data_IF_173606509566
#
_entry.id   IF_173606509566
#
_cell.length_a   1.000
_cell.length_b   1.000
_cell.length_c   1.000
_cell.angle_alpha   90.00
_cell.angle_beta   90.00
_cell.angle_gamma   90.00
#
_symmetry.space_group_name_H-M   'P 1'
#
loop_
_entity.id
_entity.type
_entity.pdbx_description
1 polymer ?
#
# COMPACT_ATOMS: atom_id res chain seq x y z
N UNK A 1 3.46 -9.96 -2.63
CA UNK A 1 4.79 -9.49 -2.78
C UNK A 1 5.30 -9.52 -3.97
N UNK A 2 5.73 -9.81 -4.60
CA UNK A 2 6.40 -9.41 -5.93
C UNK A 2 8.37 -9.53 -6.26
N UNK A 3 8.38 -9.89 -7.31
CA UNK A 3 10.17 -9.74 -7.46
C UNK A 3 10.67 -9.98 -9.20
N UNK A 4 11.13 -8.78 -9.22
CA UNK A 4 11.71 -8.39 -10.73
C UNK A 4 13.42 -8.14 -10.59
N UNK A 5 14.22 -9.42 -10.63
CA UNK A 5 15.65 -8.64 -10.35
C UNK A 5 15.95 -8.58 -9.19
N UNK A 6 16.77 -7.35 -9.08
CA UNK A 6 16.97 -6.57 -8.39
C UNK A 6 16.25 -6.01 -7.16
N UNK A 7 14.70 -5.70 -7.96
CA UNK A 7 13.68 -5.08 -7.57
C UNK A 7 13.07 -5.87 -6.45
N UNK A 8 12.37 -5.86 -5.25
CA UNK A 8 10.83 -6.34 -4.47
C UNK A 8 9.66 -5.31 -4.35
N UNK A 9 8.88 -5.50 -4.67
CA UNK A 9 7.66 -4.87 -4.42
C UNK A 9 6.77 -5.89 -3.94
N UNK A 10 6.47 -3.95 -2.76
CA UNK A 10 5.59 -4.84 -1.88
C UNK A 10 4.37 -3.99 -1.44
N UNK A 11 2.56 -4.70 -1.58
CA UNK A 11 1.67 -3.66 -1.11
C UNK A 11 1.17 -4.46 0.17
N UNK A 12 1.28 -3.16 1.49
CA UNK A 12 1.17 -3.50 2.59
C UNK A 12 0.05 -2.62 3.40
N UNK A 13 -0.78 -3.07 4.27
CA UNK A 13 -1.35 -2.36 5.09
C UNK A 13 -0.62 -2.12 6.33
N UNK A 14 -0.59 -0.69 6.87
CA UNK A 14 0.26 -0.63 7.71
C UNK A 14 -0.55 0.48 8.79
N UNK A 15 -0.74 -0.63 9.93
CA UNK A 15 -1.24 0.22 11.11
C UNK A 15 -0.60 0.83 12.43
N UNK A 16 -1.18 2.09 13.07
CA UNK A 16 -0.46 2.74 13.74
C UNK A 16 -0.85 1.76 15.18
N UNK A 17 0.24 1.79 15.88
CA UNK A 17 0.07 0.76 17.39
C UNK A 17 -1.07 1.25 18.14
N UNK A 18 -0.69 3.14 18.53
CA UNK A 18 -1.72 3.31 19.13
C UNK A 18 -3.32 4.10 18.76
N UNK A 19 -4.16 3.55 17.70
CA UNK A 19 -5.36 3.96 16.93
C UNK A 19 -5.25 5.24 16.10
N UNK A 20 -6.17 5.68 15.56
CA UNK A 20 -6.91 4.71 14.30
C UNK A 20 -6.17 5.18 12.71
N UNK A 21 -4.89 5.08 12.81
CA UNK A 21 -4.34 5.23 11.50
C UNK A 21 -3.94 4.23 10.39
N UNK A 22 -4.48 3.78 9.51
CA UNK A 22 -3.37 2.96 8.88
C UNK A 22 -3.87 3.52 7.45
N UNK A 23 -2.73 2.98 6.96
CA UNK A 23 -2.05 3.36 5.60
C UNK A 23 -1.70 2.10 4.28
N UNK A 24 -2.27 2.47 3.05
CA UNK A 24 -1.83 1.51 1.92
C UNK A 24 -0.80 2.24 1.62
N UNK A 25 0.52 1.50 1.82
CA UNK A 25 1.89 1.49 1.81
C UNK A 25 2.42 0.48 0.44
N UNK A 26 2.99 1.10 -0.50
CA UNK A 26 3.70 0.76 -1.48
C UNK A 26 5.66 0.68 -1.59
N UNK A 27 5.91 -0.41 -1.40
CA UNK A 27 6.88 0.01 -1.18
C UNK A 27 8.32 -1.11 -2.35
N UNK A 28 8.88 -0.30 -2.96
CA UNK A 28 10.06 -0.39 -3.92
C UNK A 28 11.39 -0.60 -3.22
N UNK A 29 11.83 -2.02 -2.93
CA UNK A 29 13.00 -2.26 -2.87
C UNK A 29 14.32 -2.50 -3.27
N UNK A 30 15.23 -2.10 -3.63
CA UNK A 30 16.20 -2.46 -4.44
C UNK A 30 17.57 -2.93 -3.54
N UNK A 31 17.87 -4.10 -4.17
CA UNK A 31 18.70 -5.39 -3.75
C UNK A 31 20.40 -4.98 -4.19
N UNK A 32 21.45 -5.76 -3.67
CA UNK A 32 22.23 -5.94 -4.12
C UNK A 32 23.10 -7.06 -3.25
N UNK A 33 23.46 -7.92 -3.91
CA UNK A 33 24.18 -9.05 -3.00
C UNK A 33 23.66 -9.49 -2.05
N UNK A 34 22.18 -9.65 -2.19
CA UNK A 34 21.50 -10.00 -1.14
C UNK A 34 20.94 -9.02 0.35
N UNK A 35 21.49 -7.55 -0.60
CA UNK A 35 21.17 -6.20 0.62
C UNK A 35 20.50 -5.41 -0.09
N UNK A 36 19.91 -4.50 0.90
CA UNK A 36 18.93 -3.92 0.69
C UNK A 36 19.66 -2.57 0.50
N UNK A 37 19.40 -1.88 -0.90
CA UNK A 37 20.34 -0.75 -0.83
C UNK A 37 19.97 0.86 -1.02
N UNK A 38 18.35 0.88 -1.47
CA UNK A 38 17.26 1.75 -1.54
C UNK A 38 15.87 1.22 -1.11
N UNK A 39 14.99 2.42 -0.79
CA UNK A 39 13.47 2.18 -0.84
C UNK A 39 12.87 2.86 -1.05
N UNK A 40 11.93 2.99 -1.88
CA UNK A 40 10.99 4.52 -2.48
C UNK A 40 9.88 3.90 -1.52
N UNK A 41 9.38 4.72 -0.80
CA UNK A 41 8.03 4.08 -0.07
C UNK A 41 6.48 5.15 -0.88
N UNK A 42 5.58 4.79 -1.06
CA UNK A 42 4.27 5.36 -1.37
C UNK A 42 3.17 5.13 -0.21
N UNK A 43 3.36 5.85 0.52
CA UNK A 43 1.88 5.91 1.89
C UNK A 43 0.90 7.02 1.43
N UNK A 44 -0.14 6.10 1.19
CA UNK A 44 -1.28 6.49 1.25
C UNK A 44 -2.26 6.33 2.29
N UNK A 45 -2.59 7.27 3.30
CA UNK A 45 -3.41 7.30 4.24
C UNK A 45 -4.97 6.98 3.40
N UNK A 46 -5.63 6.08 4.34
CA UNK A 46 -7.10 5.44 3.77
C UNK A 46 -8.16 7.15 3.96
N UNK A 47 -8.77 7.51 3.22
CA UNK A 47 -9.80 8.96 2.90
C UNK A 47 -10.90 8.60 2.83
N UNK A 48 -11.62 9.39 3.08
CA UNK A 48 -12.98 8.83 3.08
C UNK A 48 -13.28 9.01 1.40
N UNK A 49 -14.33 7.84 0.98
CA UNK A 49 -14.64 7.75 -0.32
C UNK A 49 -15.42 9.09 -0.39
N UNK A 50 -14.68 9.48 -2.29
CA UNK A 50 -15.64 10.42 -2.77
C UNK A 50 -17.09 10.48 -2.39
N UNK A 51 -17.99 11.28 -2.77
CA UNK A 51 -19.07 11.32 -2.35
C UNK A 51 -19.86 10.34 -3.41
N UNK A 52 -19.59 10.43 -5.07
CA UNK A 52 -19.96 10.06 -6.28
C UNK A 52 -19.96 7.85 -6.07
N UNK A 53 -18.86 7.46 -5.23
CA UNK A 53 -18.65 6.29 -5.34
C UNK A 53 -19.63 5.79 -3.96
N UNK A 54 -19.80 6.76 -2.82
CA UNK A 54 -20.84 6.33 -1.82
C UNK A 54 -22.41 6.51 -2.74
N UNK A 55 -22.94 7.24 -3.32
CA UNK A 55 -23.90 7.83 -3.99
C UNK A 55 -23.92 6.38 -5.09
N UNK A 56 -23.00 6.00 -5.89
CA UNK A 56 -23.74 4.72 -6.58
C UNK A 56 -23.28 3.38 -6.11
N UNK A 57 -23.02 3.17 -5.14
CA UNK A 57 -23.11 2.18 -4.19
C UNK A 57 -21.22 1.26 -4.63
N UNK A 58 -21.03 1.90 -5.45
CA UNK A 58 -19.16 1.39 -5.78
C UNK A 58 -18.52 0.88 -4.63
N UNK A 59 -17.71 -0.30 -4.98
CA UNK A 59 -17.02 -0.53 -3.95
C UNK A 59 -17.84 -1.69 -2.89
N UNK A 60 -18.84 -2.56 -2.87
CA UNK A 60 -19.30 -2.92 -2.17
C UNK A 60 -19.73 -4.71 -2.84
N UNK A 61 -18.86 -5.59 -2.13
CA UNK A 61 -19.29 -6.67 -3.06
C UNK A 61 -20.49 -7.12 -3.60
N UNK A 62 -20.35 -7.68 -4.91
CA UNK A 62 -21.35 -7.90 -5.50
C UNK A 62 -22.39 -9.65 -4.74
N UNK A 63 -23.64 -9.29 -4.27
CA UNK A 63 -24.14 -10.35 -4.35
C UNK A 63 -24.66 -11.17 -5.25
#
# INVERSE_FOLDING_TARGET
MLEFGNLVITVTHVYAINKPLSFHVVSFISLKDDKIISIDEYWERMMMCHSGRLDKHIGKPIK
#
